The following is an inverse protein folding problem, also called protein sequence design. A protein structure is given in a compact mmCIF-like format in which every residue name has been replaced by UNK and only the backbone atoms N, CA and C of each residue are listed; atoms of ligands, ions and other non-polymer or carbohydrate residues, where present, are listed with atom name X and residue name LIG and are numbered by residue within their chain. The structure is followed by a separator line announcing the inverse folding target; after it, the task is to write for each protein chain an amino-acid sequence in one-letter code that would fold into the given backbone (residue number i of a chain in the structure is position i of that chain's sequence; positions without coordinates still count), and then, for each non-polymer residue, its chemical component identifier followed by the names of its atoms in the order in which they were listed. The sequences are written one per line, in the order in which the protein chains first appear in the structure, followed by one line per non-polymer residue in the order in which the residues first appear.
data_IF_021975285426
#
_entry.id   IF_021975285426
#
_cell.length_a   1.000
_cell.length_b   1.000
_cell.length_c   1.000
_cell.angle_alpha   90.00
_cell.angle_beta   90.00
_cell.angle_gamma   90.00
#
_symmetry.space_group_name_H-M   'P 1'
#
loop_
_entity.id
_entity.type
_entity.pdbx_description
1 polymer ?
#
# COMPACT_ATOMS: atom_id res chain seq x y z
N UNK A 1 -5.97 -3.49 -16.66
CA UNK A 1 -5.32 -4.77 -17.84
C UNK A 1 -3.94 -4.82 -17.40
N UNK A 2 -3.21 -4.04 -17.58
CA UNK A 2 -1.39 -4.04 -17.59
C UNK A 2 -0.71 -4.31 -16.51
N UNK A 3 -1.39 -4.34 -15.63
CA UNK A 3 -1.03 -4.91 -13.56
C UNK A 3 -1.33 -6.25 -13.45
N UNK A 4 -1.85 -7.36 -14.52
CA UNK A 4 -2.39 -8.39 -14.08
C UNK A 4 -0.88 -9.51 -13.88
N UNK A 5 0.47 -9.10 -13.89
CA UNK A 5 1.68 -9.80 -13.84
C UNK A 5 1.77 -9.38 -12.11
N UNK A 6 1.58 -8.51 -11.54
CA UNK A 6 1.43 -8.19 -9.84
C UNK A 6 0.17 -8.78 -9.02
N UNK A 7 -0.53 -9.28 -9.82
CA UNK A 7 -1.34 -10.20 -9.14
C UNK A 7 -0.80 -11.03 -8.75
N UNK A 8 -1.49 -11.80 -7.08
CA UNK A 8 -0.41 -12.84 -6.37
C UNK A 8 -0.91 -14.57 -7.71
N UNK A 9 -0.09 -15.21 -7.44
CA UNK A 9 -0.37 -16.53 -8.31
C UNK A 9 -0.90 -17.29 -7.19
N UNK A 10 -0.65 -17.47 -5.92
CA UNK A 10 -1.20 -18.57 -4.87
C UNK A 10 -2.54 -17.69 -4.49
N UNK A 11 -3.05 -18.80 -3.52
CA UNK A 11 -4.43 -18.60 -3.55
C UNK A 11 -4.23 -17.94 -2.02
N UNK A 12 -5.26 -16.87 -1.64
CA UNK A 12 -5.63 -16.66 -0.40
C UNK A 12 -6.12 -17.85 0.61
N UNK A 13 -5.63 -17.94 1.73
CA UNK A 13 -5.39 -18.98 2.61
C UNK A 13 -5.76 -18.43 4.14
N UNK A 14 -6.51 -18.86 5.16
CA UNK A 14 -7.02 -18.52 6.36
C UNK A 14 -7.04 -19.69 6.97
N UNK A 15 -6.71 -19.45 8.66
CA UNK A 15 -6.91 -20.24 9.44
C UNK A 15 -7.91 -20.59 10.50
N UNK A 16 -8.60 -21.33 11.06
CA UNK A 16 -9.42 -21.62 11.71
C UNK A 16 -9.30 -22.25 12.70
N UNK A 17 -9.89 -21.66 14.27
CA UNK A 17 -9.80 -21.74 15.45
C UNK A 17 -10.83 -21.64 16.62
N UNK A 18 -11.62 -22.41 16.23
CA UNK A 18 -13.07 -22.50 16.77
C UNK A 18 -14.05 -21.44 15.60
N UNK A 19 -14.56 -20.22 16.39
CA UNK A 19 -15.07 -19.68 15.18
C UNK A 19 -14.73 -18.06 14.94
N UNK A 20 -13.28 -18.62 14.88
CA UNK A 20 -12.49 -17.30 14.92
C UNK A 20 -11.61 -17.73 13.37
N UNK A 21 -11.87 -17.00 12.23
CA UNK A 21 -10.98 -17.36 11.06
C UNK A 21 -10.16 -15.96 11.35
N UNK A 22 -8.47 -16.30 10.90
CA UNK A 22 -7.28 -15.82 10.94
C UNK A 22 -6.98 -15.40 9.41
N UNK A 23 -6.13 -14.71 9.16
CA UNK A 23 -5.45 -14.27 7.88
C UNK A 23 -4.44 -15.77 8.31
N UNK A 24 -3.98 -16.78 7.03
CA UNK A 24 -2.86 -17.82 7.46
C UNK A 24 -1.19 -17.06 6.91
N UNK A 25 -0.57 -17.13 7.77
CA UNK A 25 1.03 -16.09 7.34
C UNK A 25 1.31 -16.16 6.16
N UNK A 26 1.02 -17.57 5.76
CA UNK A 26 1.59 -18.03 4.57
C UNK A 26 1.06 -17.27 2.94
N UNK A 27 -0.15 -16.77 3.51
CA UNK A 27 -1.27 -15.64 2.56
C UNK A 27 -0.57 -14.34 2.24
N UNK A 28 0.59 -13.72 3.05
CA UNK A 28 1.12 -12.78 2.85
C UNK A 28 2.63 -12.94 2.00
N UNK A 29 3.25 -14.38 1.74
CA UNK A 29 4.16 -14.42 1.04
C UNK A 29 3.98 -14.27 -0.58
N UNK A 30 2.45 -14.46 -0.91
CA UNK A 30 2.21 -13.93 -2.20
C UNK A 30 2.44 -12.32 -2.37
N UNK A 31 2.71 -11.82 -1.47
CA UNK A 31 3.18 -10.22 -2.13
C UNK A 31 4.84 -10.28 -1.73
N UNK A 32 5.59 -11.09 -1.64
CA UNK A 32 7.19 -10.72 -0.79
C UNK A 32 7.42 -10.51 -2.24
N UNK A 33 7.36 -10.59 -3.38
CA UNK A 33 8.02 -10.36 -4.82
C UNK A 33 7.78 -8.50 -5.28
N UNK A 34 6.48 -8.55 -4.85
CA UNK A 34 6.06 -7.16 -4.87
C UNK A 34 6.77 -6.06 -4.07
N UNK A 35 7.06 -6.49 -2.79
CA UNK A 35 7.55 -5.75 -2.15
C UNK A 35 9.29 -5.71 -2.11
N UNK A 36 9.61 -6.56 -2.49
CA UNK A 36 11.09 -6.74 -2.30
C UNK A 36 11.31 -5.72 -3.75
N UNK A 37 10.50 -5.81 -5.15
CA UNK A 37 10.46 -5.09 -5.63
C UNK A 37 10.86 -3.30 -5.51
N UNK A 38 9.64 -3.14 -4.45
CA UNK A 38 9.56 -2.15 -3.81
C UNK A 38 11.11 -1.48 -3.63
N UNK A 39 11.30 -2.32 -2.32
CA UNK A 39 12.40 -1.97 -1.27
C UNK A 39 13.46 -2.25 -2.28
N UNK A 40 13.87 -2.69 -3.40
CA UNK A 40 14.94 -2.49 -4.16
C UNK A 40 14.85 -1.42 -5.02
N UNK A 41 14.09 -0.28 -4.61
CA UNK A 41 14.21 1.15 -5.86
C UNK A 41 15.22 2.24 -4.82
N UNK A 42 15.59 2.82 -5.84
CA UNK A 42 16.44 3.88 -5.38
C UNK A 42 15.71 4.61 -5.32
N UNK A 43 15.55 5.58 -3.97
CA UNK A 43 14.85 6.32 -3.71
C UNK A 43 15.36 7.94 -4.42
N UNK A 44 16.67 7.98 -4.71
CA UNK A 44 16.74 9.10 -5.49
C UNK A 44 16.88 9.49 -6.72
N UNK A 45 16.92 8.09 -7.10
CA UNK A 45 16.23 7.74 -8.46
C UNK A 45 14.87 7.61 -9.09
N UNK A 46 14.27 7.70 -8.06
CA UNK A 46 12.87 7.54 -8.03
C UNK A 46 12.79 9.39 -8.17
N UNK A 47 12.83 9.93 -7.87
CA UNK A 47 13.09 11.11 -7.40
C UNK A 47 13.46 11.79 -8.67
N UNK A 48 14.33 12.22 -9.21
CA UNK A 48 15.15 12.81 -10.29
C UNK A 48 13.99 12.22 -11.65
N UNK A 49 13.57 11.19 -11.38
CA UNK A 49 12.61 10.07 -12.53
C UNK A 49 11.15 11.40 -12.42
N UNK A 50 11.04 11.22 -11.32
CA UNK A 50 9.79 12.31 -11.08
C UNK A 50 9.77 13.58 -11.54
N UNK A 51 10.55 14.42 -10.87
CA UNK A 51 11.12 15.80 -11.11
C UNK A 51 11.33 15.84 -12.63
N UNK A 52 11.80 14.67 -13.67
CA UNK A 52 11.93 15.25 -15.24
C UNK A 52 10.83 14.91 -16.05
N UNK A 53 9.86 14.25 -15.07
CA UNK A 53 8.26 13.69 -15.09
C UNK A 53 7.38 14.68 -14.94
N UNK A 54 7.72 15.51 -14.00
CA UNK A 54 6.61 16.25 -13.19
C UNK A 54 6.01 17.35 -14.43
N UNK A 55 6.16 18.03 -15.45
CA UNK A 55 5.31 19.03 -16.26
C UNK A 55 4.14 18.08 -16.65
N UNK A 56 4.66 16.95 -17.08
CA UNK A 56 3.77 15.77 -17.65
C UNK A 56 2.51 15.37 -17.09
N UNK A 57 3.00 15.08 -15.44
CA UNK A 57 2.30 14.21 -14.47
C UNK A 57 1.57 15.40 -14.24
N UNK A 58 1.51 16.45 -14.22
CA UNK A 58 0.54 18.10 -14.29
C UNK A 58 -0.20 18.04 -14.86
N UNK A 59 0.32 17.87 -16.16
CA UNK A 59 -0.85 18.10 -17.12
C UNK A 59 -2.05 17.00 -17.42
N UNK A 60 -1.29 15.74 -17.17
CA UNK A 60 -2.49 14.65 -17.14
C UNK A 60 -3.31 14.73 -15.67
N UNK A 61 -2.48 14.57 -14.52
CA UNK A 61 -3.41 15.28 -13.48
C UNK A 61 -4.81 16.60 -13.74
N UNK A 62 -4.20 17.13 -14.41
CA UNK A 62 -5.21 18.29 -14.42
C UNK A 62 -6.66 18.20 -15.29
N UNK A 63 -5.67 17.07 -16.64
CA UNK A 63 -7.17 16.46 -17.55
C UNK A 63 -7.67 15.29 -16.96
N UNK A 64 -6.98 14.79 -15.62
CA UNK A 64 -8.47 13.82 -14.70
C UNK A 64 -9.47 14.76 -14.08
N UNK A 65 -9.38 16.44 -14.24
CA UNK A 65 -10.77 16.93 -13.56
C UNK A 65 -9.94 17.78 -11.90
N UNK A 66 -8.96 18.25 -12.17
CA UNK A 66 -7.99 18.63 -11.06
C UNK A 66 -7.36 20.05 -11.57
N UNK A 67 -8.00 20.56 -11.86
CA UNK A 67 -7.63 22.24 -13.21
C UNK A 67 -6.56 23.16 -12.11
N UNK A 68 -6.94 22.98 -11.22
CA UNK A 68 -5.92 23.79 -9.53
C UNK A 68 -5.29 22.95 -9.32
N UNK A 69 -4.99 21.78 -9.48
CA UNK A 69 -4.19 20.91 -8.89
C UNK A 69 -2.94 20.25 -8.87
N UNK A 70 -2.15 21.06 -7.42
CA UNK A 70 -0.88 20.43 -7.24
C UNK A 70 -0.76 19.18 -7.26
N UNK A 71 0.39 18.62 -8.23
CA UNK A 71 0.80 17.41 -8.62
C UNK A 71 1.79 17.12 -7.55
N UNK A 72 2.52 17.69 -6.44
CA UNK A 72 3.65 17.60 -5.56
C UNK A 72 2.08 17.10 -4.69
N UNK A 73 1.72 17.82 -4.04
CA UNK A 73 0.76 17.81 -3.10
C UNK A 73 -0.56 16.57 -3.31
N UNK A 74 -0.64 16.27 -4.51
CA UNK A 74 -1.65 15.12 -4.46
C UNK A 74 -0.55 13.32 -4.74
N UNK A 75 0.85 13.76 -4.72
CA UNK A 75 1.63 12.66 -4.31
C UNK A 75 2.24 12.79 -2.63
N UNK A 76 2.27 13.87 -2.09
CA UNK A 76 2.38 13.73 -0.71
C UNK A 76 1.40 13.43 0.48
N UNK A 77 0.00 13.79 -0.22
CA UNK A 77 -1.01 13.32 0.24
C UNK A 77 -1.28 11.74 -0.06
N UNK A 78 -0.73 11.35 -0.75
CA UNK A 78 -0.69 9.71 -1.58
C UNK A 78 0.06 8.75 -0.52
N UNK A 79 1.14 9.40 -0.36
CA UNK A 79 2.39 8.84 0.82
C UNK A 79 1.94 9.25 1.88
N UNK A 80 1.72 9.96 2.35
CA UNK A 80 1.28 10.47 4.00
C UNK A 80 0.13 9.25 4.18
N UNK A 81 -1.23 9.23 3.39
CA UNK A 81 -2.30 8.43 3.13
C UNK A 81 -1.75 7.11 3.56
N UNK A 82 -0.65 6.41 2.73
CA UNK A 82 -0.24 5.11 2.80
C UNK A 82 0.44 4.82 4.48
N UNK A 83 1.72 5.77 4.74
CA UNK A 83 2.11 5.84 5.84
C UNK A 83 1.49 5.61 6.97
N UNK A 84 0.17 6.24 7.16
CA UNK A 84 -1.24 6.23 7.85
C UNK A 84 -1.72 4.90 8.24
N UNK A 85 -1.75 4.21 7.50
CA UNK A 85 -1.95 2.63 7.54
C UNK A 85 -1.30 1.94 8.75
N UNK A 86 -2.65 1.83 9.69
CA UNK A 86 -1.98 1.37 10.89
C UNK A 86 -0.81 0.16 10.76
N UNK A 87 0.25 0.44 11.51
CA UNK A 87 1.10 -0.69 11.52
C UNK A 87 0.35 -2.08 12.29
N UNK A 88 0.87 -3.26 11.96
CA UNK A 88 0.21 -4.22 11.84
C UNK A 88 0.83 -4.57 13.55
N UNK A 89 0.02 -4.42 13.92
CA UNK A 89 -0.17 -4.88 15.54
C UNK A 89 0.15 -6.38 15.64
N UNK A 90 0.85 -6.92 16.73
CA UNK A 90 1.72 -8.00 16.98
C UNK A 90 0.33 -9.84 17.22
N UNK A 91 -0.60 -8.85 16.78
CA UNK A 91 -2.17 -9.89 16.88
C UNK A 91 -2.44 -10.83 15.54
N UNK A 92 -3.18 -11.69 15.21
CA UNK A 92 -3.52 -12.24 14.30
C UNK A 92 -4.59 -11.28 13.62
N UNK A 93 -4.75 -11.38 12.37
CA UNK A 93 -5.74 -10.43 11.72
C UNK A 93 -7.04 -11.22 11.63
N UNK A 94 -8.06 -11.43 12.26
CA UNK A 94 -9.23 -11.61 12.42
C UNK A 94 -10.36 -10.92 11.35
N UNK A 95 -10.93 -12.19 10.74
CA UNK A 95 -11.56 -12.10 9.47
C UNK A 95 -13.23 -12.57 9.88
N UNK A 96 -14.05 -11.84 8.94
CA UNK A 96 -15.50 -12.36 9.32
C UNK A 96 -15.58 -13.29 7.79
N UNK A 97 -16.15 -14.23 7.22
CA UNK A 97 -16.65 -14.55 5.81
C UNK A 97 -18.15 -13.30 5.45
N UNK A 98 -17.37 -13.01 4.00
CA UNK A 98 -18.57 -12.45 3.23
C UNK A 98 -19.03 -13.40 2.31
N UNK A 99 -20.56 -13.47 1.53
CA UNK A 99 -20.91 -14.22 0.88
C UNK A 99 -19.78 -14.47 -0.28
N UNK A 100 -18.59 -13.46 -0.74
CA UNK A 100 -18.03 -14.03 -1.63
C UNK A 100 -16.32 -13.27 -1.33
N UNK A 101 -16.11 -12.90 -0.05
CA UNK A 101 -14.89 -13.09 0.32
C UNK A 101 -14.70 -13.03 1.79
N UNK A 102 -13.83 -12.44 2.46
CA UNK A 102 -13.57 -12.20 4.05
C UNK A 102 -13.31 -10.55 3.72
N UNK A 103 -13.78 -10.11 5.14
CA UNK A 103 -13.81 -8.67 5.86
C UNK A 103 -12.89 -9.01 6.97
N UNK A 104 -12.21 -7.65 7.51
CA UNK A 104 -11.48 -7.53 8.82
C UNK A 104 -12.51 -7.30 9.35
N UNK A 105 -12.45 -8.32 10.68
CA UNK A 105 -13.33 -8.05 11.93
C UNK A 105 -13.45 -6.91 12.86
N UNK A 106 -11.68 -5.97 12.92
CA UNK A 106 -11.66 -5.17 13.50
C UNK A 106 -11.84 -3.92 12.91
N UNK A 107 -12.97 -3.24 12.75
CA UNK A 107 -13.89 -2.45 12.39
C UNK A 107 -12.84 -1.37 11.44
N UNK A 108 -11.44 -0.77 12.46
CA UNK A 108 -11.13 0.23 12.25
C UNK A 108 -9.86 -0.39 10.79
N UNK A 109 -9.86 -1.67 10.65
CA UNK A 109 -9.33 -2.12 9.46
C UNK A 109 -10.24 -2.22 8.11
N UNK A 110 -11.34 -2.30 8.64
CA UNK A 110 -12.37 -2.85 7.31
C UNK A 110 -12.62 -1.03 6.79
N UNK A 111 -12.73 -0.30 7.90
CA UNK A 111 -13.18 1.20 7.26
C UNK A 111 -12.17 1.93 6.35
N UNK A 112 -11.08 1.23 6.78
CA UNK A 112 -9.28 2.04 6.04
C UNK A 112 -9.88 1.97 4.40
N UNK A 113 -8.98 2.92 3.80
CA UNK A 113 -9.23 3.18 2.26
C UNK A 113 -8.65 1.84 1.59
N UNK A 114 -9.25 1.71 0.62
CA UNK A 114 -8.55 0.32 -0.69
C UNK A 114 -7.38 0.09 -1.19
N UNK A 115 -6.66 1.28 -0.63
CA UNK A 115 -5.11 0.95 -0.90
C UNK A 115 -4.68 1.19 0.65
N UNK A 116 -4.99 1.42 1.39
CA UNK A 116 -4.31 1.05 2.90
C UNK A 116 -4.81 -0.58 3.52
N UNK A 117 -5.83 -0.86 3.08
CA UNK A 117 -6.65 -2.35 3.13
C UNK A 117 -5.34 -3.12 1.75
N UNK A 118 -5.14 -3.02 0.85
CA UNK A 118 -4.17 -3.63 0.12
C UNK A 118 -3.38 -3.74 1.15
N UNK A 119 -2.66 -2.62 1.49
CA UNK A 119 -0.87 -2.82 2.53
C UNK A 119 -1.64 -3.80 3.24
N UNK A 120 -2.38 -3.53 4.26
CA UNK A 120 -2.65 -4.60 5.43
C UNK A 120 -2.79 -6.05 4.86
N UNK A 121 -3.19 -6.39 3.40
CA UNK A 121 -3.63 -7.50 3.42
C UNK A 121 -1.73 -8.48 2.12
N UNK A 122 -0.98 -7.42 2.66
CA UNK A 122 0.54 -7.52 1.99
C UNK A 122 1.00 -8.35 3.58
N UNK A 123 0.49 -8.24 4.60
CA UNK A 123 1.56 -8.40 5.93
C UNK A 123 2.25 -7.66 6.18
N UNK A 124 2.70 -7.95 7.68
CA UNK A 124 3.52 -7.15 8.47
C UNK A 124 4.58 -7.12 8.01
N UNK A 125 5.55 -8.14 7.16
CA UNK A 125 6.83 -7.62 6.52
C UNK A 125 6.75 -6.99 5.55
N UNK A 126 6.11 -7.40 4.85
CA UNK A 126 5.74 -6.66 3.51
C UNK A 126 5.21 -4.99 3.54
N UNK A 127 4.32 -4.78 4.66
CA UNK A 127 4.16 -3.56 4.33
C UNK A 127 5.09 -2.73 4.94
N UNK A 128 5.84 -3.24 6.28
CA UNK A 128 6.70 -2.46 6.94
C UNK A 128 7.67 -2.42 5.33
N UNK A 129 8.39 -3.14 4.95
CA UNK A 129 9.14 -2.85 3.81
C UNK A 129 8.93 -1.51 2.72
N UNK A 130 7.25 -1.77 2.05
CA UNK A 130 6.86 -0.68 1.64
C UNK A 130 6.86 1.11 2.13
N UNK A 131 6.54 0.99 3.50
CA UNK A 131 6.40 1.77 4.04
C UNK A 131 7.69 2.50 4.34
N UNK A 132 8.84 2.20 4.54
CA UNK A 132 10.20 2.16 4.75
C UNK A 132 10.62 3.24 3.40
N UNK A 133 10.22 1.99 2.44
CA UNK A 133 10.57 2.85 0.97
C UNK A 133 9.93 4.19 0.66
N UNK A 134 8.54 4.22 1.19
CA UNK A 134 7.97 5.43 0.64
C UNK A 134 8.70 6.48 1.67
N UNK A 135 8.93 6.44 2.86
CA UNK A 135 9.97 7.73 3.93
C UNK A 135 10.88 7.63 3.40
N UNK A 136 11.52 6.99 2.54
CA UNK A 136 12.79 7.28 1.95
C UNK A 136 12.67 8.38 0.64
N UNK A 137 11.57 7.71 0.01
CA UNK A 137 11.04 8.61 -1.37
C UNK A 137 10.87 9.71 -0.75
N UNK A 138 9.70 9.94 0.20
CA UNK A 138 9.57 11.12 0.24
C UNK A 138 10.48 11.95 0.56
N UNK A 139 11.34 11.78 1.69
CA UNK A 139 12.94 12.58 2.41
C UNK A 139 13.40 13.07 0.42
N UNK A 140 14.12 11.93 -0.41
CA UNK A 140 14.09 12.46 -1.51
C UNK A 140 13.71 13.30 -2.43
N UNK A 141 12.45 13.12 -2.22
CA UNK A 141 11.19 14.53 -3.18
C UNK A 141 11.17 15.87 -2.09
N UNK A 142 11.91 15.20 -0.97
CA UNK A 142 11.87 17.06 -0.09
C UNK A 142 10.62 17.08 0.58
N UNK A 143 9.75 16.82 0.64
CA UNK A 143 8.53 16.34 1.54
C UNK A 143 8.97 16.41 3.33
N UNK A 144 8.12 17.22 3.67
CA UNK A 144 8.11 17.38 5.14
C UNK A 144 7.54 15.85 5.37
N UNK A 145 7.64 15.13 6.12
CA UNK A 145 6.93 13.93 7.27
C UNK A 145 6.75 14.38 8.37
N UNK A 146 5.21 14.54 8.23
CA UNK A 146 4.99 15.33 9.32
C UNK A 146 5.17 14.73 10.92
N UNK A 147 5.66 15.48 11.69
CA UNK A 147 6.09 14.40 13.26
C UNK A 147 4.47 14.28 13.79
#
# INVERSE_FOLDING_TARGET
RHLKVLAPKEPFRTERSGDRIVVDPASYRRYDGLAQAVAGLDANGVARLYSTLKPRLADAYRELGHPDGNIDAAIEKVITHLLETPAPGAGERELREDSVSYRYADPRLERASPAQKQLLRMGPENQALIQEKLREIAAALGMESGD
#
